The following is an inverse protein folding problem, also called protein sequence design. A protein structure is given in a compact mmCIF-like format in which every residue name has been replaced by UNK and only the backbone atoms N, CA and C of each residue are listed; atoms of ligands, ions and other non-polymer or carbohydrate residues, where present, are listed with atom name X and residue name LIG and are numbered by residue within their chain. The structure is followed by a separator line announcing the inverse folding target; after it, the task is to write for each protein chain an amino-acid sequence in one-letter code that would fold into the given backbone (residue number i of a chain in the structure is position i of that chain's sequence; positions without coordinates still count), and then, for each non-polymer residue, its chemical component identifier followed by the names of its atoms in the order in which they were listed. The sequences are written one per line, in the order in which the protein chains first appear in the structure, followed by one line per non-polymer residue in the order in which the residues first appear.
data_IF_054156911883
#
_entry.id   IF_054156911883
#
_cell.length_a   1.000
_cell.length_b   1.000
_cell.length_c   1.000
_cell.angle_alpha   90.00
_cell.angle_beta   90.00
_cell.angle_gamma   90.00
#
_symmetry.space_group_name_H-M   'P 1'
#
loop_
_entity.id
_entity.type
_entity.pdbx_description
1 polymer ?
#
# COMPACT_ATOMS: atom_id res chain seq x y z
N UNK A 1 -21.56 16.21 16.45
CA UNK A 1 -22.22 15.10 16.12
C UNK A 1 -21.03 13.95 15.99
N UNK A 2 -20.71 13.50 17.08
CA UNK A 2 -19.46 12.48 17.47
C UNK A 2 -20.01 11.60 16.34
N UNK A 3 -18.59 11.34 14.77
CA UNK A 3 -18.62 10.07 14.62
C UNK A 3 -18.57 9.49 15.59
N UNK A 4 -19.53 8.28 15.02
CA UNK A 4 -19.73 6.82 15.36
C UNK A 4 -17.83 6.20 15.53
N UNK A 5 -17.16 6.31 16.68
CA UNK A 5 -15.49 6.33 16.42
C UNK A 5 -15.64 4.58 15.74
N UNK A 6 -15.30 4.71 14.65
CA UNK A 6 -14.92 3.39 14.14
C UNK A 6 -13.93 2.49 14.72
N UNK A 7 -13.82 1.15 14.74
CA UNK A 7 -12.84 0.42 15.71
C UNK A 7 -11.33 0.32 14.60
N UNK A 8 -10.55 0.63 15.62
CA UNK A 8 -9.48 0.49 15.30
C UNK A 8 -8.94 -0.69 14.96
N UNK A 9 -7.95 -0.67 13.91
CA UNK A 9 -7.61 -2.56 13.27
C UNK A 9 -5.92 -2.88 13.42
N UNK A 10 -5.82 -3.79 13.56
CA UNK A 10 -4.15 -4.45 13.09
C UNK A 10 -3.91 -4.33 11.70
N UNK A 11 -3.01 -4.03 11.48
CA UNK A 11 -2.09 -3.66 10.18
C UNK A 11 -2.96 -4.60 9.38
N UNK A 12 -3.00 -6.16 9.62
CA UNK A 12 -3.32 -7.49 8.86
C UNK A 12 -4.88 -7.04 8.81
N UNK A 13 -5.83 -6.79 9.48
CA UNK A 13 -7.11 -6.66 9.00
C UNK A 13 -7.52 -5.55 8.45
N UNK A 14 -6.89 -5.15 7.74
CA UNK A 14 -7.01 -3.54 6.68
C UNK A 14 -7.60 -4.46 5.62
N UNK A 15 -8.53 -3.87 5.32
CA UNK A 15 -9.63 -4.12 3.74
C UNK A 15 -8.66 -3.54 2.70
N UNK A 16 -7.33 -4.56 2.02
CA UNK A 16 -6.63 -3.75 0.88
C UNK A 16 -7.89 -4.00 -0.31
N UNK A 17 -7.97 -3.13 -1.20
CA UNK A 17 -8.91 -2.87 -2.37
C UNK A 17 -7.80 -2.58 -3.86
N UNK A 18 -7.84 -4.30 -4.64
CA UNK A 18 -6.65 -3.83 -5.32
C UNK A 18 -7.46 -3.63 -6.78
N UNK A 19 -8.71 -2.94 -6.91
CA UNK A 19 -9.28 -2.24 -7.74
C UNK A 19 -8.68 -1.84 -8.98
N UNK A 20 -7.54 -0.95 -8.80
CA UNK A 20 -6.62 0.10 -9.46
C UNK A 20 -5.94 -1.74 -10.47
N UNK A 21 -5.51 -2.37 -10.04
CA UNK A 21 -4.78 -3.37 -10.48
C UNK A 21 -5.72 -4.67 -11.56
N UNK A 22 -6.91 -4.69 -10.72
CA UNK A 22 -7.58 -5.66 -11.44
C UNK A 22 -8.92 -4.87 -12.38
N UNK A 23 -9.00 -3.53 -12.49
CA UNK A 23 -10.14 -3.22 -13.94
C UNK A 23 -8.95 -2.29 -14.89
N UNK A 24 -7.84 -2.01 -14.39
CA UNK A 24 -7.00 -1.39 -15.58
C UNK A 24 -5.89 -2.25 -16.14
N UNK A 25 -5.67 -1.94 -17.62
CA UNK A 25 -4.28 -2.86 -17.77
C UNK A 25 -3.15 -2.75 -17.38
N UNK A 26 -2.83 -3.74 -16.61
CA UNK A 26 -1.16 -4.16 -16.41
C UNK A 26 0.01 -4.16 -17.09
N UNK A 27 0.89 -3.81 -17.71
CA UNK A 27 2.00 -4.88 -18.16
C UNK A 27 2.41 -5.78 -18.00
N UNK A 28 2.33 -7.15 -18.99
CA UNK A 28 2.28 -8.40 -19.22
C UNK A 28 3.96 -8.59 -18.20
N UNK A 29 5.08 -7.93 -18.89
CA UNK A 29 6.65 -7.58 -17.96
C UNK A 29 6.68 -7.80 -16.66
N UNK A 30 7.19 -8.35 -16.02
CA UNK A 30 7.76 -8.44 -14.46
C UNK A 30 9.45 -7.85 -14.50
N UNK A 31 9.82 -7.92 -15.75
CA UNK A 31 11.29 -7.68 -15.48
C UNK A 31 11.51 -6.59 -15.35
N UNK A 32 12.80 -5.77 -14.61
CA UNK A 32 13.01 -4.40 -13.89
C UNK A 32 14.34 -3.35 -14.88
N UNK A 33 13.86 -3.87 -16.53
CA UNK A 33 14.77 -3.21 -17.13
C UNK A 33 14.18 -1.51 -18.01
N UNK A 34 15.01 -0.44 -18.25
CA UNK A 34 14.58 0.49 -18.71
C UNK A 34 14.08 0.08 -20.32
N UNK A 35 12.67 0.35 -20.58
CA UNK A 35 12.18 0.62 -21.96
C UNK A 35 11.09 1.47 -22.20
N UNK A 36 10.56 1.48 -23.14
CA UNK A 36 9.19 1.77 -23.71
C UNK A 36 8.05 1.25 -23.54
N UNK A 37 6.40 1.48 -22.55
CA UNK A 37 5.61 1.15 -22.19
C UNK A 37 4.24 1.33 -22.62
N UNK A 38 3.60 0.55 -23.13
CA UNK A 38 2.94 1.35 -24.48
C UNK A 38 1.39 0.34 -23.71
N UNK A 39 0.13 0.79 -23.80
CA UNK A 39 -0.73 -0.07 -23.73
C UNK A 39 -1.01 -0.62 -22.16
N UNK A 40 -0.71 -0.23 -21.27
CA UNK A 40 -0.20 -0.04 -19.85
C UNK A 40 -0.27 0.66 -18.91
N UNK A 41 -1.03 0.57 -17.70
CA UNK A 41 -1.37 1.33 -16.59
C UNK A 41 -0.27 1.52 -16.07
N UNK A 42 0.20 0.29 -15.69
CA UNK A 42 1.07 -0.04 -14.64
C UNK A 42 1.98 -0.97 -14.70
N UNK A 43 2.90 -1.77 -14.15
CA UNK A 43 3.91 -2.46 -14.31
C UNK A 43 4.11 -3.27 -12.74
N UNK A 44 4.26 -4.70 -12.80
CA UNK A 44 3.80 -5.11 -11.30
C UNK A 44 5.81 -5.55 -10.74
N UNK A 45 6.05 -4.95 -10.13
CA UNK A 45 7.54 -5.37 -9.33
C UNK A 45 7.00 -5.45 -8.01
N UNK A 46 8.45 -6.29 -7.67
CA UNK A 46 8.48 -6.69 -6.40
C UNK A 46 9.43 -5.14 -5.56
N UNK A 47 9.09 -4.84 -4.18
CA UNK A 47 10.04 -4.63 -3.28
C UNK A 47 11.78 -4.32 -3.30
N UNK A 48 12.39 -3.49 -3.72
CA UNK A 48 14.01 -3.74 -4.41
C UNK A 48 14.92 -4.58 -3.59
N UNK A 49 14.60 -4.33 -1.97
CA UNK A 49 15.30 -5.48 -0.74
C UNK A 49 14.97 -5.11 0.10
N UNK A 50 15.43 -6.58 0.96
CA UNK A 50 15.23 -6.09 2.99
C UNK A 50 16.02 -5.03 3.16
N UNK A 51 16.28 -4.55 3.78
CA UNK A 51 16.97 -3.15 4.13
C UNK A 51 17.78 -3.71 5.50
N UNK A 52 18.67 -3.70 6.15
CA UNK A 52 19.34 -4.27 7.39
C UNK A 52 19.14 -3.43 8.36
N UNK A 53 18.21 -3.92 9.35
CA UNK A 53 18.00 -3.84 10.45
C UNK A 53 16.87 -2.79 10.44
N UNK A 54 16.13 -2.64 10.40
CA UNK A 54 14.33 -1.69 9.69
C UNK A 54 14.44 -1.12 10.91
N UNK A 55 13.71 0.33 11.47
CA UNK A 55 13.80 0.99 12.33
C UNK A 55 12.75 1.73 12.31
N UNK A 56 11.45 2.01 12.49
CA UNK A 56 10.36 3.04 12.39
C UNK A 56 10.95 4.19 12.95
N UNK A 57 11.13 5.45 12.31
CA UNK A 57 11.80 6.57 12.71
C UNK A 57 10.84 7.79 13.24
N UNK A 58 9.55 7.86 12.55
CA UNK A 58 8.58 8.52 12.64
C UNK A 58 7.30 8.02 12.02
N UNK A 59 6.26 8.58 12.38
CA UNK A 59 4.88 7.97 12.07
C UNK A 59 3.62 9.15 12.22
N UNK A 60 2.40 9.31 11.69
CA UNK A 60 1.33 9.74 11.82
C UNK A 60 0.25 9.39 12.41
N UNK A 61 -0.26 10.06 13.31
CA UNK A 61 -1.58 9.56 14.23
C UNK A 61 -2.25 9.76 13.25
N UNK A 62 -2.79 11.01 12.85
CA UNK A 62 -3.57 11.18 11.54
C UNK A 62 -3.82 10.38 10.53
N UNK A 63 -2.98 9.99 10.06
CA UNK A 63 -2.53 9.18 8.86
C UNK A 63 -3.32 8.05 9.30
N UNK A 64 -3.33 7.39 10.90
CA UNK A 64 -3.57 5.89 10.94
C UNK A 64 -5.12 6.37 11.65
N UNK A 65 -5.35 7.48 11.92
CA UNK A 65 -6.79 7.76 11.95
C UNK A 65 -7.63 7.59 10.51
N UNK A 66 -7.42 8.13 9.58
CA UNK A 66 -7.65 7.90 8.38
C UNK A 66 -7.46 6.27 7.84
N UNK A 67 -6.70 5.39 8.53
CA UNK A 67 -7.05 4.14 7.88
C UNK A 67 -7.70 3.25 8.66
N UNK A 68 -8.08 3.94 10.22
CA UNK A 68 -8.79 2.91 11.32
C UNK A 68 -7.79 2.02 11.60
N UNK A 69 -5.88 2.72 11.64
CA UNK A 69 -5.29 1.58 11.95
C UNK A 69 -4.81 1.83 13.79
N UNK A 70 -4.88 0.88 14.66
CA UNK A 70 -4.70 0.96 15.78
C UNK A 70 -2.76 1.64 15.85
N UNK A 71 -2.89 2.78 16.91
CA UNK A 71 -1.94 3.47 17.56
C UNK A 71 -0.62 2.83 18.04
N UNK A 72 -0.76 1.25 17.98
CA UNK A 72 -0.12 0.17 18.68
C UNK A 72 1.15 -0.39 17.85
N UNK A 73 0.45 -0.69 16.42
CA UNK A 73 1.16 -0.92 15.59
C UNK A 73 2.78 -0.82 14.90
#
# INVERSE_FOLDING_TARGET
GEASARPRRALEELAWDETFVRELPGDPRSDNIPRQVLHACYTKVSPSAPVENPKLVAWSESVADLLDLDHKE
#
